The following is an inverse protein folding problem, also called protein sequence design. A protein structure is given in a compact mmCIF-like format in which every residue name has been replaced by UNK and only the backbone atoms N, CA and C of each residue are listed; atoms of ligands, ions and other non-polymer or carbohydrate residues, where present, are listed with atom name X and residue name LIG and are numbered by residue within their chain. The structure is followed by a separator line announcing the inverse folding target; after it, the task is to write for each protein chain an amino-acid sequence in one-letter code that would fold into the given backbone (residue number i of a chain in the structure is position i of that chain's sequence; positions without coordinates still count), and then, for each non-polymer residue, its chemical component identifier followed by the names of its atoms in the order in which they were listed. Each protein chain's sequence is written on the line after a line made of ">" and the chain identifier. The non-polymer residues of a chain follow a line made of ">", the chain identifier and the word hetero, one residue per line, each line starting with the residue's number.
data_IF_549086052953
#
_entry.id   IF_549086052953
#
_cell.length_a   1.000
_cell.length_b   1.000
_cell.length_c   1.000
_cell.angle_alpha   90.00
_cell.angle_beta   90.00
_cell.angle_gamma   90.00
#
_symmetry.space_group_name_H-M   'P 1'
#
loop_
_entity.id
_entity.type
_entity.pdbx_description
1 polymer ?
#
# COMPACT_ATOMS: atom_id res chain seq x y z
N UNK A 1 -46.76 23.14 -60.20
CA UNK A 1 -46.58 23.91 -58.86
C UNK A 1 -47.26 22.55 -57.97
N UNK A 2 -47.89 22.39 -57.57
CA UNK A 2 -48.67 21.78 -56.61
C UNK A 2 -47.95 20.35 -56.33
N UNK A 3 -47.74 19.91 -56.91
CA UNK A 3 -46.62 18.48 -57.00
C UNK A 3 -44.83 18.62 -56.57
N UNK A 4 -44.91 19.78 -56.37
CA UNK A 4 -43.55 20.00 -56.08
C UNK A 4 -43.48 21.00 -54.71
N UNK A 5 -44.70 20.86 -54.51
CA UNK A 5 -45.00 21.63 -52.54
C UNK A 5 -44.90 20.34 -52.31
N UNK A 6 -45.92 19.40 -52.29
CA UNK A 6 -45.44 17.89 -51.74
C UNK A 6 -44.34 17.20 -51.14
N UNK A 7 -43.31 17.38 -52.40
CA UNK A 7 -42.02 16.43 -52.21
C UNK A 7 -41.27 17.46 -50.99
N UNK A 8 -41.00 18.80 -51.63
CA UNK A 8 -40.40 19.42 -50.58
C UNK A 8 -40.65 19.27 -49.11
N UNK A 9 -42.42 19.03 -48.60
CA UNK A 9 -42.73 18.85 -47.24
C UNK A 9 -42.38 17.27 -46.80
N UNK A 10 -42.42 16.48 -47.78
CA UNK A 10 -41.70 14.95 -47.45
C UNK A 10 -40.14 14.69 -47.16
N UNK A 11 -39.46 15.75 -47.48
CA UNK A 11 -38.08 15.54 -47.79
C UNK A 11 -37.44 16.25 -46.25
N UNK A 12 -38.50 17.10 -45.85
CA UNK A 12 -38.04 17.80 -45.01
C UNK A 12 -38.67 17.39 -43.53
N UNK A 13 -39.89 16.48 -43.63
CA UNK A 13 -40.16 15.30 -42.78
C UNK A 13 -39.19 14.40 -42.67
N UNK A 14 -38.43 13.49 -43.48
CA UNK A 14 -37.24 13.00 -43.28
C UNK A 14 -36.46 13.44 -43.06
N UNK A 15 -36.35 14.56 -43.32
CA UNK A 15 -34.62 14.78 -42.55
C UNK A 15 -34.80 15.37 -40.86
N UNK A 16 -35.86 15.61 -40.51
CA UNK A 16 -36.23 15.59 -38.79
C UNK A 16 -36.39 14.15 -38.45
N UNK A 17 -36.43 13.68 -39.12
CA UNK A 17 -37.00 11.74 -38.65
C UNK A 17 -34.99 11.69 -38.49
N UNK A 18 -34.03 11.48 -39.08
CA UNK A 18 -32.86 11.76 -39.19
C UNK A 18 -31.79 11.86 -37.92
N UNK A 19 -32.47 13.24 -37.38
CA UNK A 19 -31.87 14.12 -36.50
C UNK A 19 -31.91 13.40 -34.71
N UNK A 20 -32.50 12.04 -34.85
CA UNK A 20 -33.10 11.59 -33.23
C UNK A 20 -31.90 10.51 -33.38
N UNK A 21 -30.86 10.14 -34.35
CA UNK A 21 -30.16 8.94 -33.67
C UNK A 21 -29.23 9.54 -33.30
N UNK A 22 -29.73 9.83 -31.76
CA UNK A 22 -28.89 8.92 -30.72
C UNK A 22 -27.20 9.79 -30.79
N UNK A 23 -27.18 10.97 -30.51
CA UNK A 23 -26.06 11.04 -29.67
C UNK A 23 -26.29 10.88 -27.95
N UNK A 24 -25.99 9.93 -27.61
CA UNK A 24 -25.83 9.32 -26.02
C UNK A 24 -25.00 10.74 -25.38
N UNK A 25 -26.04 11.82 -25.49
CA UNK A 25 -25.55 12.18 -24.45
C UNK A 25 -24.85 11.52 -23.10
N UNK A 26 -23.40 11.76 -23.05
CA UNK A 26 -22.82 11.53 -21.59
C UNK A 26 -23.74 12.62 -21.07
N UNK A 27 -23.86 11.81 -20.15
CA UNK A 27 -24.39 12.89 -19.42
C UNK A 27 -23.68 13.12 -18.09
N UNK A 28 -22.92 14.08 -18.26
CA UNK A 28 -22.07 14.91 -17.09
C UNK A 28 -23.13 15.24 -15.92
N UNK A 29 -22.82 14.23 -15.40
CA UNK A 29 -23.32 13.79 -13.98
C UNK A 29 -21.56 14.40 -13.43
N UNK A 30 -21.74 15.49 -12.55
CA UNK A 30 -20.70 15.55 -11.54
C UNK A 30 -19.73 14.32 -11.12
N UNK A 31 -18.94 13.85 -11.38
CA UNK A 31 -18.47 12.71 -10.95
C UNK A 31 -18.36 12.56 -9.19
N UNK A 32 -18.80 11.28 -8.96
CA UNK A 32 -18.67 10.96 -7.47
C UNK A 32 -17.59 10.86 -6.97
N UNK A 33 -17.35 11.71 -6.01
CA UNK A 33 -16.26 11.42 -5.10
C UNK A 33 -16.04 10.39 -4.17
N UNK A 34 -14.73 9.93 -4.45
CA UNK A 34 -14.42 8.00 -3.96
C UNK A 34 -13.64 8.68 -2.76
N UNK A 35 -13.54 8.00 -1.57
CA UNK A 35 -12.03 8.01 -0.81
C UNK A 35 -11.12 6.31 -0.66
N UNK A 36 -10.36 6.12 -0.06
CA UNK A 36 -9.93 5.04 0.08
C UNK A 36 -10.58 4.33 0.96
N UNK A 37 -11.30 5.14 2.02
CA UNK A 37 -12.02 4.40 3.26
C UNK A 37 -13.13 4.32 2.15
N UNK A 38 -14.21 4.75 1.85
CA UNK A 38 -15.13 4.43 1.10
C UNK A 38 -14.78 3.37 0.48
N UNK A 39 -13.68 2.92 -0.48
CA UNK A 39 -12.89 2.52 -1.42
C UNK A 39 -13.18 0.67 -0.53
N UNK A 40 -13.14 0.80 0.42
CA UNK A 40 -13.43 -0.50 1.66
C UNK A 40 -14.55 -1.62 1.36
N UNK A 41 -15.70 -1.14 1.59
CA UNK A 41 -16.49 -0.97 1.20
C UNK A 41 -17.05 -1.93 0.04
N UNK A 42 -17.35 -3.27 -0.15
CA UNK A 42 -17.68 -3.36 -1.36
C UNK A 42 -19.02 -3.61 -1.78
N UNK A 43 -20.06 -3.22 -0.90
CA UNK A 43 -22.02 -2.95 -1.11
C UNK A 43 -21.57 -1.61 -1.44
N UNK A 44 -20.71 -0.71 -1.41
CA UNK A 44 -21.04 0.76 -1.41
C UNK A 44 -20.79 0.61 -2.75
N UNK A 45 -19.00 0.31 -3.09
CA UNK A 45 -18.61 -0.06 -4.11
C UNK A 45 -19.61 -0.32 -5.48
N UNK A 46 -20.22 -1.30 -4.96
CA UNK A 46 -21.08 -2.42 -6.53
C UNK A 46 -22.32 -1.25 -6.58
N UNK A 47 -22.53 -0.35 -5.82
CA UNK A 47 -23.69 1.11 -6.08
C UNK A 47 -23.07 1.39 -7.17
N UNK A 48 -22.06 1.88 -7.39
CA UNK A 48 -21.28 2.89 -8.28
C UNK A 48 -20.48 2.29 -9.37
N UNK A 49 -20.64 0.60 -9.67
CA UNK A 49 -19.93 -0.16 -10.95
C UNK A 49 -20.48 0.47 -11.98
N UNK A 50 -19.74 0.72 -13.05
CA UNK A 50 -19.99 1.79 -14.16
C UNK A 50 -20.59 2.96 -13.94
N UNK A 51 -20.63 3.60 -12.94
CA UNK A 51 -19.99 5.35 -13.06
C UNK A 51 -18.86 5.90 -12.87
N UNK A 52 -18.89 6.86 -13.21
CA UNK A 52 -17.93 7.85 -13.52
C UNK A 52 -17.50 8.51 -11.34
N UNK A 53 -15.97 8.32 -11.22
CA UNK A 53 -15.97 8.34 -10.17
C UNK A 53 -14.56 10.00 -10.11
N UNK A 54 -14.11 10.16 -8.93
CA UNK A 54 -13.26 11.00 -9.36
C UNK A 54 -12.07 10.55 -7.83
N UNK A 55 -11.30 9.99 -7.31
CA UNK A 55 -10.12 10.32 -6.37
C UNK A 55 -9.05 10.98 -6.41
N UNK A 56 -8.42 11.68 -5.37
CA UNK A 56 -7.35 12.07 -5.33
C UNK A 56 -6.11 11.22 -4.37
N UNK A 57 -4.73 11.15 -5.35
CA UNK A 57 -3.62 10.51 -4.34
C UNK A 57 -2.78 10.35 -4.60
N UNK A 58 -1.87 9.50 -4.77
CA UNK A 58 -0.11 9.42 -5.29
C UNK A 58 -0.19 7.95 -6.09
N UNK A 59 0.72 7.99 -7.46
CA UNK A 59 0.97 7.29 -8.31
C UNK A 59 2.33 6.42 -7.03
N UNK A 60 1.99 5.17 -6.77
CA UNK A 60 3.27 4.21 -6.42
C UNK A 60 4.36 3.76 -7.08
N UNK A 61 5.44 3.93 -6.82
CA UNK A 61 7.01 3.61 -7.66
C UNK A 61 6.99 2.39 -8.35
N UNK A 62 5.79 1.22 -7.28
CA UNK A 62 5.83 0.22 -8.11
C UNK A 62 4.87 0.07 -9.37
N UNK A 63 4.23 1.07 -10.14
CA UNK A 63 3.37 1.07 -10.91
C UNK A 63 4.42 0.87 -12.89
N UNK A 64 3.33 -0.10 -13.32
CA UNK A 64 4.76 -0.09 -14.51
C UNK A 64 5.21 1.12 -15.13
N UNK A 65 6.07 0.45 -15.69
CA UNK A 65 7.14 1.72 -16.16
C UNK A 65 6.34 2.36 -17.92
N UNK A 66 5.56 1.57 -18.51
CA UNK A 66 5.53 1.71 -19.27
C UNK A 66 4.29 2.56 -19.56
N UNK A 67 3.25 2.66 -18.46
CA UNK A 67 2.09 3.56 -17.87
C UNK A 67 0.70 2.96 -18.55
N UNK A 68 0.95 1.77 -18.81
CA UNK A 68 -0.28 0.39 -18.85
C UNK A 68 -1.31 1.03 -17.93
N UNK A 69 -0.72 0.75 -16.77
CA UNK A 69 -1.91 1.05 -15.48
C UNK A 69 -1.28 1.60 -14.51
N UNK A 70 -1.88 2.32 -13.24
CA UNK A 70 -1.16 3.02 -12.06
C UNK A 70 -2.06 2.53 -11.01
N UNK A 71 -0.81 1.78 -10.31
CA UNK A 71 -1.17 1.65 -8.64
C UNK A 71 -1.37 2.92 -7.51
N UNK A 72 -2.60 3.31 -7.48
CA UNK A 72 -2.91 4.86 -7.13
C UNK A 72 -3.27 4.32 -5.32
N UNK A 73 -2.37 5.11 -4.90
CA UNK A 73 -2.12 5.13 -3.47
C UNK A 73 -3.08 6.23 -2.58
N UNK A 74 -3.34 5.89 -1.03
CA UNK A 74 -3.84 7.39 -0.43
C UNK A 74 -2.74 8.09 -0.04
N UNK A 75 -1.08 7.61 0.43
CA UNK A 75 -0.18 8.60 0.96
C UNK A 75 0.98 8.23 -0.28
N UNK A 76 1.81 9.66 -0.10
CA UNK A 76 3.20 8.91 -0.69
C UNK A 76 4.16 8.22 -0.16
N UNK A 77 4.27 6.97 -0.78
CA UNK A 77 4.96 5.82 -0.62
C UNK A 77 6.18 5.99 -1.49
N UNK A 78 7.05 5.46 -1.10
CA UNK A 78 8.64 5.28 -1.89
C UNK A 78 8.75 3.93 -2.19
N UNK A 79 8.09 2.96 -1.18
CA UNK A 79 8.05 1.69 -1.23
C UNK A 79 7.00 0.70 -1.87
N UNK A 80 6.99 -0.46 -2.05
CA UNK A 80 5.48 -1.18 -2.93
C UNK A 80 4.94 -0.75 -1.71
N UNK A 81 3.31 -0.89 -2.42
CA UNK A 81 2.06 -0.87 -2.35
C UNK A 81 1.43 -1.76 -1.18
N UNK A 82 1.84 -3.02 -1.34
CA UNK A 82 2.02 -4.54 -1.07
C UNK A 82 2.41 -4.41 0.22
N UNK A 83 3.34 -3.79 0.77
CA UNK A 83 4.61 -3.88 1.74
C UNK A 83 3.45 -2.99 2.96
N UNK A 84 2.48 -2.80 3.00
CA UNK A 84 1.43 -2.60 4.37
C UNK A 84 1.61 -3.97 4.61
N UNK A 85 1.92 -4.01 6.21
CA UNK A 85 1.97 -5.02 7.10
C UNK A 85 0.20 -5.22 7.48
N UNK A 86 -0.19 -6.62 6.95
CA UNK A 86 -1.54 -6.78 7.04
C UNK A 86 -2.49 -6.07 6.74
N UNK A 87 -2.80 -5.48 5.58
CA UNK A 87 -3.65 -5.48 4.57
C UNK A 87 -4.09 -6.78 3.59
N UNK A 88 -4.94 -7.64 4.21
CA UNK A 88 -5.19 -8.29 3.37
C UNK A 88 -6.18 -7.94 2.23
N UNK A 89 -6.54 -7.07 2.32
CA UNK A 89 -6.91 -6.04 1.39
C UNK A 89 -6.32 -4.84 1.12
N UNK A 90 -6.16 -4.07 -0.09
CA UNK A 90 -5.57 -3.13 -0.14
C UNK A 90 -6.56 -1.61 -0.29
N UNK A 91 -6.73 -1.72 0.96
CA UNK A 91 -7.85 -0.71 1.50
C UNK A 91 -7.22 1.08 1.32
N UNK A 92 -5.43 1.05 0.77
CA UNK A 92 -5.07 2.14 0.16
C UNK A 92 -4.38 1.93 -0.58
N UNK A 93 -4.76 1.12 -2.08
CA UNK A 93 -4.09 0.91 -2.99
C UNK A 93 -5.19 0.66 -3.43
N UNK A 94 -5.32 1.09 -5.01
CA UNK A 94 -6.03 0.50 -6.37
C UNK A 94 -5.69 0.81 -7.98
N UNK A 95 -5.94 0.00 -8.66
CA UNK A 95 -5.63 0.05 -9.86
C UNK A 95 -6.28 0.98 -10.63
N UNK A 96 -5.68 1.32 -11.36
CA UNK A 96 -6.29 2.67 -12.56
C UNK A 96 -5.77 2.50 -13.86
N UNK A 97 -6.62 2.41 -14.90
CA UNK A 97 -6.35 1.93 -16.20
C UNK A 97 -6.61 3.69 -17.17
N UNK A 98 -5.31 3.47 -17.73
CA UNK A 98 -5.72 4.97 -18.90
C UNK A 98 -6.93 4.03 -19.90
N UNK A 99 -7.34 5.60 -20.96
CA UNK A 99 -8.05 5.16 -21.92
C UNK A 99 -7.30 4.68 -22.84
N UNK A 100 -8.00 3.62 -23.80
CA UNK A 100 -7.43 3.02 -24.68
C UNK A 100 -6.75 3.43 -26.16
N UNK A 101 -5.54 2.92 -25.57
CA UNK A 101 -4.55 3.29 -26.54
C UNK A 101 -3.65 5.12 -25.84
N UNK A 102 -3.64 4.93 -24.53
CA UNK A 102 -2.75 6.06 -23.97
C UNK A 102 -2.36 5.09 -23.11
N UNK A 103 -1.40 5.75 -21.89
CA UNK A 103 -0.35 5.55 -20.81
C UNK A 103 -0.03 6.60 -20.38
N UNK A 104 -0.12 6.36 -18.99
CA UNK A 104 0.45 7.14 -17.76
C UNK A 104 1.77 7.58 -17.68
N UNK A 105 2.23 8.96 -17.64
CA UNK A 105 3.37 9.57 -17.32
C UNK A 105 3.69 9.27 -15.96
N UNK A 106 4.67 8.77 -15.33
CA UNK A 106 4.70 8.87 -13.92
C UNK A 106 5.10 10.21 -13.06
N UNK A 107 4.75 10.35 -12.36
CA UNK A 107 4.90 11.32 -11.23
C UNK A 107 4.75 11.20 -9.73
N UNK A 108 5.85 11.77 -9.11
CA UNK A 108 5.85 11.78 -7.67
C UNK A 108 4.41 12.89 -6.82
N UNK A 109 4.14 13.75 -7.59
CA UNK A 109 2.94 14.87 -6.90
C UNK A 109 1.93 14.03 -7.13
N UNK A 110 1.14 14.90 -6.05
CA UNK A 110 -0.41 14.44 -5.90
C UNK A 110 -1.26 14.54 -6.46
N UNK A 111 -2.23 13.26 -7.01
CA UNK A 111 -3.12 13.45 -8.38
C UNK A 111 -4.20 13.33 -8.16
N UNK A 112 -5.42 13.90 -9.29
CA UNK A 112 -6.41 14.06 -9.05
C UNK A 112 -7.14 12.91 -10.18
N UNK A 113 -7.28 11.94 -9.84
CA UNK A 113 -8.46 10.65 -11.06
C UNK A 113 -9.14 11.21 -11.18
N UNK A 114 -9.49 10.93 -12.86
CA UNK A 114 -11.41 10.62 -13.04
C UNK A 114 -11.43 9.67 -14.15
N UNK A 115 -12.05 8.65 -13.55
CA UNK A 115 -12.39 7.28 -14.48
C UNK A 115 -13.77 6.75 -14.10
N UNK A 116 -14.22 5.16 -14.63
CA UNK A 116 -15.24 4.89 -14.70
C UNK A 116 -14.69 3.76 -13.43
N UNK A 117 -15.48 3.60 -12.70
CA UNK A 117 -15.58 2.59 -11.75
C UNK A 117 -15.89 1.17 -12.11
N UNK A 118 -14.99 0.21 -12.33
CA UNK A 118 -15.60 -1.16 -12.21
C UNK A 118 -15.57 -2.07 -11.71
N UNK A 119 -16.13 -2.95 -10.80
CA UNK A 119 -16.48 -3.84 -9.16
C UNK A 119 -16.67 -4.96 -9.88
N UNK A 120 -15.63 -5.98 -9.41
CA UNK A 120 -15.78 -7.12 -9.65
C UNK A 120 -17.05 -8.21 -9.40
N UNK A 121 -17.29 -9.08 -10.08
CA UNK A 121 -18.69 -9.85 -10.08
C UNK A 121 -19.29 -10.32 -8.37
N UNK A 122 -18.32 -10.38 -7.95
CA UNK A 122 -18.53 -10.80 -6.50
C UNK A 122 -17.28 -11.05 -5.75
N UNK A 123 -16.92 -10.96 -4.39
CA UNK A 123 -15.61 -11.05 -3.71
C UNK A 123 -15.24 -11.82 -3.91
N UNK A 124 -15.52 -12.97 -4.06
CA UNK A 124 -15.18 -14.44 -4.38
C UNK A 124 -14.53 -14.48 -5.93
N UNK A 125 -14.75 -13.51 -7.15
CA UNK A 125 -14.30 -13.80 -8.60
C UNK A 125 -13.57 -12.40 -8.14
N UNK A 126 -12.71 -11.53 -7.21
CA UNK A 126 -11.77 -10.41 -7.91
C UNK A 126 -10.86 -10.60 -9.13
N UNK A 127 -10.78 -9.31 -9.72
CA UNK A 127 -10.07 -9.27 -10.78
C UNK A 127 -8.75 -9.60 -10.51
N UNK A 128 -7.42 -9.74 -11.68
CA UNK A 128 -6.01 -10.21 -11.23
C UNK A 128 -5.60 -9.59 -11.99
N UNK A 129 -4.13 -8.73 -12.38
CA UNK A 129 -3.76 -7.87 -12.50
C UNK A 129 -2.62 -9.07 -13.44
N UNK A 130 -1.84 -8.27 -14.23
CA UNK A 130 -0.59 -9.06 -15.11
C UNK A 130 0.91 -9.85 -13.89
N UNK A 131 0.95 -9.12 -12.72
CA UNK A 131 1.45 -9.85 -11.62
C UNK A 131 0.76 -10.57 -10.78
N UNK A 132 -0.67 -11.04 -10.40
CA UNK A 132 -0.95 -11.94 -9.96
C UNK A 132 -1.79 -11.65 -9.06
N UNK A 133 -1.77 -9.93 -8.51
CA UNK A 133 -2.89 -9.41 -7.66
C UNK A 133 -4.03 -9.21 -7.54
N UNK A 134 -5.23 -9.19 -6.70
CA UNK A 134 -6.45 -9.45 -6.88
C UNK A 134 -6.75 -8.10 -6.33
N UNK A 135 -7.50 -7.89 -7.10
CA UNK A 135 -8.81 -6.66 -6.57
C UNK A 135 -10.33 -6.77 -7.07
N UNK A 136 -10.83 -5.98 -5.96
CA UNK A 136 -12.40 -6.13 -6.50
C UNK A 136 -13.12 -4.54 -6.97
N UNK A 137 -12.31 -4.09 -7.38
CA UNK A 137 -12.41 -2.66 -8.25
C UNK A 137 -11.38 -2.48 -8.61
N UNK A 138 -11.42 -2.02 -9.73
CA UNK A 138 -10.90 -0.71 -10.69
C UNK A 138 -11.23 0.54 -11.19
N UNK A 139 -10.46 1.57 -11.44
CA UNK A 139 -10.82 2.38 -12.34
C UNK A 139 -10.05 2.66 -13.45
N UNK A 140 -10.90 2.65 -14.81
CA UNK A 140 -11.11 2.29 -16.32
C UNK A 140 -11.12 3.48 -17.12
N UNK A 141 -10.75 3.67 -18.36
CA UNK A 141 -11.07 4.86 -19.05
C UNK A 141 -10.41 6.37 -18.16
N UNK A 142 -9.25 6.07 -17.26
CA UNK A 142 -8.97 6.67 -16.62
C UNK A 142 -8.26 8.21 -17.20
N UNK A 143 -8.54 9.91 -16.64
CA UNK A 143 -7.23 10.10 -16.84
C UNK A 143 -6.98 10.98 -15.87
N UNK A 144 -5.39 11.21 -15.01
CA UNK A 144 -5.16 12.33 -14.34
C UNK A 144 -5.09 13.70 -14.44
N UNK A 145 -4.91 14.25 -13.29
CA UNK A 145 -4.45 15.95 -13.31
C UNK A 145 -3.63 16.24 -12.37
N UNK A 146 -2.36 16.80 -12.23
CA UNK A 146 -1.66 17.01 -10.88
C UNK A 146 -2.68 18.17 -10.03
N UNK A 147 -2.46 17.98 -9.37
CA UNK A 147 -2.96 18.39 -7.81
C UNK A 147 -2.31 19.68 -7.71
N UNK A 148 -1.95 20.99 -7.37
CA UNK A 148 -1.36 22.00 -7.55
C UNK A 148 -1.31 22.50 -5.96
N UNK A 149 -0.22 22.90 -5.41
CA UNK A 149 0.19 22.89 -4.07
C UNK A 149 -0.77 23.55 -3.49
N UNK A 150 -1.70 24.93 -3.85
CA UNK A 150 -2.64 25.43 -3.36
C UNK A 150 -3.93 24.44 -3.46
N UNK A 151 -4.13 23.82 -3.64
CA UNK A 151 -5.74 22.82 -4.15
C UNK A 151 -5.24 21.78 -3.24
N UNK A 152 -3.67 21.69 -2.58
CA UNK A 152 -4.03 20.28 -1.51
C UNK A 152 -4.69 20.44 -0.29
N UNK A 153 -5.15 19.00 -0.38
CA UNK A 153 -6.01 19.31 1.31
C UNK A 153 -4.86 19.61 2.55
N UNK A 154 -4.74 19.82 3.61
CA UNK A 154 -4.15 19.77 5.00
C UNK A 154 -3.50 18.47 4.55
N UNK A 155 -4.36 17.18 4.86
CA UNK A 155 -3.68 15.90 5.27
C UNK A 155 -2.59 15.73 3.93
N UNK A 156 -2.73 15.94 2.78
CA UNK A 156 -2.21 15.77 1.74
C UNK A 156 -0.82 17.01 1.81
N UNK A 157 -0.98 17.44 2.21
CA UNK A 157 -0.05 18.61 2.22
C UNK A 157 1.10 18.40 3.54
N UNK A 158 0.49 17.90 4.69
CA UNK A 158 1.17 17.28 5.64
C UNK A 158 2.12 15.98 4.96
N UNK A 159 1.21 14.81 4.66
CA UNK A 159 1.99 13.49 3.99
C UNK A 159 2.84 14.13 3.27
N UNK A 160 3.24 14.80 2.45
CA UNK A 160 3.93 15.44 1.27
C UNK A 160 5.22 15.53 2.14
N UNK A 161 5.07 16.51 2.56
CA UNK A 161 6.59 16.85 3.97
C UNK A 161 6.64 15.76 4.41
N UNK A 162 6.27 14.72 5.10
CA UNK A 162 6.53 13.51 5.59
C UNK A 162 7.63 12.83 4.95
N UNK A 163 7.01 12.67 3.55
CA UNK A 163 7.55 12.02 2.32
C UNK A 163 9.03 12.44 1.84
N UNK A 164 9.01 13.66 1.93
CA UNK A 164 10.22 14.27 1.43
C UNK A 164 11.18 14.02 2.62
N UNK A 165 11.08 13.51 3.51
CA UNK A 165 12.17 13.26 4.73
C UNK A 165 12.46 11.75 4.85
N UNK A 166 11.88 10.79 3.95
CA UNK A 166 12.32 9.34 3.98
C UNK A 166 11.93 8.38 4.90
N UNK A 167 11.33 9.18 5.84
CA UNK A 167 10.75 8.59 7.44
C UNK A 167 9.27 7.94 7.09
N UNK A 168 9.22 7.94 5.79
CA UNK A 168 7.90 6.42 5.25
C UNK A 168 8.67 5.53 5.34
N UNK A 169 9.78 5.11 4.40
CA UNK A 169 10.61 3.91 4.63
C UNK A 169 11.27 3.64 5.67
N UNK A 170 11.94 4.20 6.20
CA UNK A 170 12.36 4.20 7.94
C UNK A 170 11.10 3.41 8.78
N UNK A 171 9.59 3.85 8.71
CA UNK A 171 8.62 3.47 9.90
C UNK A 171 8.36 1.93 9.08
N UNK A 172 8.38 1.31 8.06
CA UNK A 172 7.99 0.42 7.05
C UNK A 172 9.11 -1.05 8.18
N UNK A 173 10.54 -0.16 7.86
CA UNK A 173 11.46 -1.03 8.30
C UNK A 173 11.88 -1.18 9.49
N UNK A 174 11.26 -0.47 10.71
CA UNK A 174 10.93 -0.14 11.81
C UNK A 174 10.01 -1.77 12.25
N UNK A 175 9.09 -1.27 11.29
CA UNK A 175 7.72 -2.76 11.78
C UNK A 175 7.97 -3.82 11.38
N UNK A 176 9.27 -4.02 10.00
CA UNK A 176 9.27 -5.53 9.56
C UNK A 176 10.35 -5.80 10.78
N UNK A 177 11.29 -5.08 10.98
CA UNK A 177 12.51 -5.53 12.70
C UNK A 177 11.39 -5.87 13.30
N UNK A 178 10.64 -5.38 14.09
CA UNK A 178 10.17 -5.44 15.47
C UNK A 178 8.81 -6.75 15.20
N UNK A 179 8.35 -7.23 14.20
CA UNK A 179 7.54 -8.28 14.03
C UNK A 179 8.87 -9.50 13.64
N UNK A 180 9.89 -9.48 13.12
CA UNK A 180 11.29 -10.09 13.15
C UNK A 180 11.06 -10.44 14.19
N UNK A 181 11.51 -9.59 15.88
CA UNK A 181 11.70 -10.09 17.16
C UNK A 181 10.96 -10.31 17.45
N UNK A 182 9.80 -10.30 17.68
CA UNK A 182 7.89 -11.18 18.47
C UNK A 182 8.14 -12.22 18.15
N UNK A 183 8.10 -12.35 16.58
CA UNK A 183 8.23 -13.40 15.89
C UNK A 183 9.05 -14.56 15.72
N UNK A 184 9.99 -14.17 16.46
CA UNK A 184 11.33 -14.84 16.53
C UNK A 184 11.54 -16.59 17.21
N UNK A 185 11.64 -17.59 16.25
CA UNK A 185 12.09 -18.83 16.15
C UNK A 185 13.92 -18.78 15.18
N UNK A 186 14.25 -19.95 15.55
CA UNK A 186 15.22 -20.10 14.69
C UNK A 186 15.08 -19.77 12.82
N UNK A 187 15.70 -18.79 13.13
CA UNK A 187 15.02 -18.35 11.59
C UNK A 187 16.13 -18.72 10.90
N UNK A 188 15.67 -19.16 9.17
CA UNK A 188 16.65 -19.70 8.28
C UNK A 188 16.94 -18.15 7.01
N UNK A 189 18.17 -17.95 7.19
CA UNK A 189 18.19 -16.62 5.90
C UNK A 189 18.61 -17.44 4.60
N UNK A 190 17.81 -17.43 3.82
CA UNK A 190 17.64 -17.62 2.58
C UNK A 190 19.40 -17.27 1.33
N UNK A 191 19.88 -18.20 1.29
CA UNK A 191 21.27 -18.09 0.05
C UNK A 191 20.70 -17.00 -1.05
N UNK A 192 21.74 -15.66 -1.18
CA UNK A 192 21.69 -14.92 -2.19
C UNK A 192 22.46 -14.69 -2.90
N UNK A 193 22.94 -13.73 -3.28
CA UNK A 193 24.26 -13.22 -3.65
C UNK A 193 24.99 -11.79 -3.36
N UNK A 194 25.89 -11.93 -2.81
CA UNK A 194 27.15 -10.90 -2.38
C UNK A 194 27.09 -9.74 -3.09
N UNK A 195 27.03 -8.32 -3.14
CA UNK A 195 27.74 -7.68 -3.73
C UNK A 195 28.62 -7.71 -5.49
N UNK A 196 29.47 -8.91 -5.12
CA UNK A 196 30.52 -9.33 -6.23
C UNK A 196 29.80 -10.37 -6.69
N UNK A 197 28.75 -10.78 -6.85
CA UNK A 197 27.93 -12.25 -7.41
C UNK A 197 28.54 -12.96 -7.13
N UNK A 198 28.71 -13.84 -6.16
CA UNK A 198 29.36 -14.89 -5.18
C UNK A 198 28.14 -15.28 -4.41
N UNK A 199 27.87 -16.90 -4.94
CA UNK A 199 26.46 -16.71 -4.05
C UNK A 199 27.20 -17.04 -2.43
N UNK A 200 26.35 -16.66 -1.72
CA UNK A 200 26.67 -16.69 0.06
C UNK A 200 25.32 -18.04 0.39
N UNK A 201 25.70 -19.62 0.47
CA UNK A 201 24.71 -20.14 1.13
C UNK A 201 23.64 -19.56 2.21
N UNK A 202 22.79 -20.17 2.46
CA UNK A 202 21.74 -19.86 3.03
C UNK A 202 22.35 -20.34 4.59
N UNK A 203 21.60 -20.42 5.40
CA UNK A 203 22.21 -20.19 7.14
C UNK A 203 21.19 -20.45 8.37
N UNK A 204 20.80 -20.10 9.09
CA UNK A 204 20.52 -20.40 10.14
C UNK A 204 20.78 -19.27 11.54
N UNK A 205 19.72 -18.62 11.73
CA UNK A 205 20.28 -17.44 13.08
C UNK A 205 19.28 -18.01 14.61
N UNK A 206 20.62 -18.15 15.10
CA UNK A 206 20.70 -18.68 16.65
C UNK A 206 20.39 -17.25 17.26
N UNK A 207 19.34 -17.91 18.51
CA UNK A 207 19.35 -16.60 19.25
C UNK A 207 20.40 -15.59 19.35
N UNK A 208 21.77 -16.04 19.30
CA UNK A 208 22.73 -15.46 20.01
C UNK A 208 23.53 -14.22 18.57
N UNK A 209 23.41 -15.04 17.69
CA UNK A 209 23.38 -14.26 16.00
C UNK A 209 22.17 -13.06 15.88
N UNK A 210 21.20 -13.27 16.30
CA UNK A 210 19.72 -12.75 16.46
C UNK A 210 20.07 -11.42 17.18
N UNK A 211 20.63 -10.92 18.96
CA UNK A 211 21.10 -10.23 18.81
C UNK A 211 22.30 -9.81 18.83
N UNK A 212 23.15 -10.24 17.94
CA UNK A 212 24.53 -9.58 17.63
C UNK A 212 23.90 -8.92 15.92
N UNK A 213 22.96 -9.40 15.63
CA UNK A 213 22.59 -8.44 14.13
C UNK A 213 22.03 -7.23 14.49
N UNK A 214 21.51 -7.76 15.63
CA UNK A 214 19.88 -6.27 16.48
C UNK A 214 20.79 -5.39 16.84
N UNK A 215 22.13 -5.66 17.73
CA UNK A 215 22.47 -4.36 18.45
C UNK A 215 23.95 -4.14 18.24
N UNK A 216 24.75 -5.02 16.81
CA UNK A 216 25.86 -4.84 16.67
C UNK A 216 26.14 -4.25 15.31
N UNK A 217 25.66 -4.71 13.95
CA UNK A 217 25.47 -4.87 12.97
C UNK A 217 24.04 -4.26 12.22
N UNK A 218 22.95 -3.94 13.08
CA UNK A 218 22.25 -3.18 11.96
C UNK A 218 22.03 -2.45 11.44
N UNK A 219 23.32 -1.91 11.23
CA UNK A 219 23.41 -0.52 10.09
C UNK A 219 23.77 -1.64 8.70
N UNK A 220 24.85 -2.33 8.69
CA UNK A 220 25.16 -3.19 7.72
C UNK A 220 23.98 -4.22 7.16
N UNK A 221 23.19 -4.45 7.65
CA UNK A 221 22.04 -5.43 7.07
C UNK A 221 20.69 -4.91 7.34
N UNK A 222 20.41 -3.32 7.55
CA UNK A 222 19.24 -2.77 7.58
C UNK A 222 18.04 -2.87 8.48
N UNK A 223 18.95 -4.06 9.63
CA UNK A 223 17.95 -4.57 10.44
C UNK A 223 18.60 -4.11 11.63
N UNK A 224 18.73 -2.84 12.20
CA UNK A 224 19.28 -2.16 13.33
C UNK A 224 18.51 -1.85 14.37
N UNK A 225 17.97 -2.43 15.47
CA UNK A 225 18.13 -1.81 17.00
C UNK A 225 19.94 -1.03 17.27
N UNK A 226 19.74 0.26 16.85
CA UNK A 226 21.09 1.07 17.52
C UNK A 226 20.24 1.86 18.59
N UNK A 227 20.94 2.22 19.46
CA UNK A 227 20.65 3.44 20.77
C UNK A 227 20.10 4.49 19.72
N UNK A 228 18.73 5.37 19.95
CA UNK A 228 18.00 6.28 19.50
C UNK A 228 17.68 6.03 18.24
N UNK A 229 17.47 4.93 17.40
CA UNK A 229 16.59 4.25 16.47
C UNK A 229 15.38 4.99 16.10
N UNK A 230 14.96 4.41 17.59
CA UNK A 230 12.98 5.05 17.29
C UNK A 230 12.90 6.21 17.37
N UNK A 231 13.96 7.08 18.48
CA UNK A 231 14.01 8.71 18.67
C UNK A 231 14.35 9.48 17.05
N UNK A 232 14.94 9.09 16.72
CA UNK A 232 15.97 9.30 15.27
C UNK A 232 13.74 9.27 14.06
N UNK A 233 13.82 8.47 14.23
CA UNK A 233 12.52 8.31 13.36
C UNK A 233 11.19 9.31 13.52
N UNK A 234 11.01 9.06 15.51
CA UNK A 234 9.86 10.39 15.60
C UNK A 234 10.47 11.68 15.56
N UNK A 235 11.89 11.95 15.90
CA UNK A 235 12.26 13.29 15.68
C UNK A 235 12.20 13.78 14.11
N UNK A 236 11.88 12.73 13.11
CA UNK A 236 11.59 13.44 11.64
C UNK A 236 10.33 13.86 11.53
N UNK A 237 9.20 12.84 12.36
CA UNK A 237 8.17 13.34 12.37
C UNK A 237 7.72 14.35 12.82
N UNK A 238 8.31 14.46 14.10
CA UNK A 238 7.89 15.79 14.99
C UNK A 238 8.06 17.00 14.40
N UNK A 239 9.14 17.14 13.78
CA UNK A 239 9.89 18.01 13.00
C UNK A 239 8.62 18.60 11.73
N UNK A 240 7.95 18.14 11.41
CA UNK A 240 6.89 18.20 10.05
C UNK A 240 5.56 18.65 11.18
N UNK A 241 4.96 17.95 11.65
CA UNK A 241 4.09 18.21 12.81
C UNK A 241 4.02 17.24 14.08
N UNK A 242 4.27 17.65 15.27
CA UNK A 242 4.33 17.04 16.71
C UNK A 242 2.63 16.27 17.01
N UNK A 243 1.45 17.40 16.26
CA UNK A 243 0.60 17.18 16.81
C UNK A 243 -0.36 16.40 15.66
N UNK A 244 -0.38 16.94 14.71
CA UNK A 244 -0.28 15.87 13.60
C UNK A 244 -0.72 14.25 13.52
N UNK A 245 0.78 14.00 14.36
CA UNK A 245 1.25 12.95 14.07
C UNK A 245 1.52 12.23 15.34
N UNK A 246 0.81 12.74 16.44
CA UNK A 246 0.74 12.17 17.82
C UNK A 246 0.59 10.64 18.36
N UNK A 247 -0.69 10.48 17.59
CA UNK A 247 -1.53 9.00 17.77
C UNK A 247 -0.04 8.23 16.91
N UNK A 248 0.37 8.39 15.52
CA UNK A 248 2.30 7.48 14.86
C UNK A 248 2.93 7.68 15.94
N UNK A 249 3.27 8.49 16.93
CA UNK A 249 4.21 8.87 17.75
C UNK A 249 4.18 7.69 18.63
N UNK A 250 3.09 7.99 19.48
CA UNK A 250 2.35 6.88 20.31
C UNK A 250 2.51 5.39 19.91
N UNK A 251 2.28 4.95 18.56
CA UNK A 251 2.33 3.94 18.47
C UNK A 251 3.83 3.26 17.99
N UNK A 252 4.97 4.17 17.36
CA UNK A 252 6.44 3.68 17.31
C UNK A 252 7.04 3.38 18.57
N UNK A 253 6.17 4.41 19.86
CA UNK A 253 6.68 4.14 21.13
C UNK A 253 6.58 2.62 21.85
N UNK A 254 5.44 2.72 21.54
CA UNK A 254 4.79 1.23 21.98
C UNK A 254 5.58 0.36 20.97
N UNK A 255 5.81 0.36 20.00
CA UNK A 255 6.55 -0.76 19.28
C UNK A 255 8.32 -0.70 20.04
N UNK A 256 9.01 0.24 20.36
CA UNK A 256 9.80 0.17 21.09
C UNK A 256 10.07 -0.32 22.52
N UNK A 257 8.91 0.00 22.84
CA UNK A 257 8.50 -1.33 24.35
C UNK A 257 8.82 -2.60 23.92
N UNK A 258 7.74 -2.93 23.18
CA UNK A 258 7.91 -4.21 22.61
C UNK A 258 9.12 -5.15 22.11
N UNK A 259 9.75 -4.04 21.24
CA UNK A 259 11.23 -4.77 21.01
C UNK A 259 12.02 -4.61 22.20
N UNK A 260 12.40 -3.75 23.08
CA UNK A 260 12.88 -3.87 24.76
C UNK A 260 12.86 -5.15 25.39
N UNK A 261 11.16 -5.82 25.03
CA UNK A 261 10.88 -6.66 25.58
C UNK A 261 11.21 -7.92 24.95
N UNK A 262 11.31 -8.00 23.73
CA UNK A 262 11.89 -9.05 23.13
C UNK A 262 13.20 -9.22 23.02
N UNK A 263 14.31 -8.51 23.06
CA UNK A 263 15.00 -8.44 23.33
C UNK A 263 15.93 -9.14 24.47
N UNK A 264 15.58 -8.81 25.55
CA UNK A 264 15.25 -9.33 26.92
C UNK A 264 14.70 -10.31 27.42
N UNK A 265 13.37 -11.27 26.57
CA UNK A 265 13.99 -12.24 26.12
C UNK A 265 14.99 -13.01 25.80
N UNK A 266 15.86 -12.31 25.06
CA UNK A 266 16.55 -13.44 24.01
C UNK A 266 17.73 -13.38 24.72
N UNK A 267 18.26 -12.23 25.49
CA UNK A 267 19.21 -11.88 26.00
C UNK A 267 19.30 -12.70 27.50
N UNK A 268 18.23 -12.84 28.18
CA UNK A 268 18.01 -13.65 29.45
C UNK A 268 17.86 -15.26 29.24
N UNK A 269 17.89 -15.32 28.04
CA UNK A 269 18.05 -16.74 27.44
C UNK A 269 16.43 -17.69 27.72
N UNK A 270 15.58 -17.05 27.70
CA UNK A 270 14.16 -17.47 27.97
C UNK A 270 13.64 -17.79 26.49
N UNK A 271 13.87 -18.90 26.20
CA UNK A 271 13.66 -19.31 24.76
C UNK A 271 13.49 -20.80 25.10
N UNK A 272 12.84 -21.79 24.26
CA UNK A 272 13.24 -23.44 24.97
C UNK A 272 13.50 -23.75 23.06
N UNK A 273 14.40 -25.14 22.94
CA UNK A 273 14.96 -25.67 22.06
C UNK A 273 14.46 -27.54 21.89
N UNK A 274 13.69 -27.32 21.21
CA UNK A 274 13.81 -28.82 20.38
C UNK A 274 14.87 -29.34 19.35
N UNK A 275 15.11 -30.68 19.38
CA UNK A 275 15.49 -31.58 17.87
C UNK A 275 14.65 -31.50 16.66
N UNK A 276 14.46 -30.43 15.65
CA UNK A 276 13.86 -30.67 14.65
C UNK A 276 14.33 -30.95 13.54
N UNK A 277 14.07 -32.47 12.48
CA UNK A 277 14.46 -32.67 11.48
C UNK A 277 13.80 -31.52 10.20
N UNK A 278 14.80 -31.20 9.42
CA UNK A 278 15.09 -30.12 8.72
C UNK A 278 15.05 -30.76 7.43
N UNK A 279 13.84 -30.76 6.46
CA UNK A 279 13.43 -31.37 5.37
C UNK A 279 13.88 -30.87 4.33
N UNK A 280 14.40 -29.67 4.26
CA UNK A 280 15.37 -28.68 3.06
C UNK A 280 16.62 -29.06 3.30
N UNK A 281 17.04 -29.25 4.44
CA UNK A 281 18.41 -29.49 4.31
C UNK A 281 18.66 -30.94 4.50
N UNK A 282 17.98 -32.01 4.78
CA UNK A 282 18.24 -33.25 5.29
C UNK A 282 18.76 -33.36 6.49
N UNK A 283 18.73 -32.77 7.55
CA UNK A 283 19.40 -32.84 8.94
C UNK A 283 18.52 -32.17 10.07
N UNK A 284 19.03 -33.00 11.34
CA UNK A 284 18.49 -32.60 12.70
C UNK A 284 19.30 -31.24 12.98
N UNK A 285 18.81 -30.94 13.33
CA UNK A 285 19.17 -29.52 14.12
C UNK A 285 18.41 -28.85 14.82
N UNK A 286 18.82 -28.12 16.37
CA UNK A 286 17.80 -27.11 17.19
C UNK A 286 17.04 -26.50 16.89
N UNK A 287 16.04 -26.01 16.69
CA UNK A 287 15.27 -24.90 16.71
C UNK A 287 14.77 -24.29 17.75
N UNK A 288 14.76 -23.41 17.73
CA UNK A 288 14.60 -22.44 19.51
C UNK A 288 13.51 -21.18 19.22
N UNK A 289 12.60 -21.04 20.15
CA UNK A 289 11.56 -20.31 20.07
C UNK A 289 11.26 -19.65 21.27
N UNK A 290 11.03 -18.54 21.10
CA UNK A 290 10.65 -17.58 22.65
C UNK A 290 9.92 -18.29 23.65
N UNK A 291 10.30 -18.02 24.88
CA UNK A 291 9.03 -18.66 25.64
C UNK A 291 7.64 -17.55 25.71
N UNK A 292 7.54 -16.91 24.98
CA UNK A 292 6.78 -15.55 25.27
C UNK A 292 6.43 -15.04 23.46
N UNK A 293 6.56 -16.12 22.79
CA UNK A 293 6.61 -15.72 21.52
C UNK A 293 5.23 -15.71 20.95
N UNK A 294 4.16 -16.25 21.03
CA UNK A 294 2.83 -16.12 20.42
C UNK A 294 2.73 -14.95 21.73
N UNK A 295 2.50 -14.15 22.58
CA UNK A 295 2.00 -13.03 23.77
C UNK A 295 2.91 -11.44 22.49
N UNK A 296 4.20 -11.86 21.99
CA UNK A 296 4.90 -10.92 21.57
C UNK A 296 4.23 -10.50 20.50
N UNK A 297 4.09 -11.71 19.19
CA UNK A 297 3.37 -11.56 18.32
C UNK A 297 1.89 -10.94 18.31
N UNK A 298 0.81 -11.49 19.37
CA UNK A 298 -0.26 -10.92 19.30
C UNK A 298 -0.41 -9.42 19.72
N UNK A 299 0.78 -9.22 20.34
CA UNK A 299 1.00 -7.58 20.97
C UNK A 299 1.38 -6.98 18.91
N UNK A 300 2.40 -7.42 18.66
CA UNK A 300 2.85 -6.84 17.71
C UNK A 300 1.91 -6.84 16.65
N UNK A 301 0.78 -7.86 16.19
CA UNK A 301 -0.37 -7.70 15.10
C UNK A 301 -1.62 -6.67 16.08
N UNK A 302 -1.91 -6.24 17.37
CA UNK A 302 -2.01 -5.32 17.52
C UNK A 302 -1.61 -4.15 17.27
N UNK A 303 -0.52 -3.37 17.50
CA UNK A 303 0.29 -2.36 16.79
C UNK A 303 0.39 -2.12 15.14
N UNK A 304 0.53 -3.40 14.81
CA UNK A 304 0.12 -3.42 13.08
C UNK A 304 -1.50 -2.72 13.07
N UNK A 305 -1.97 -3.44 12.94
CA UNK A 305 -3.72 -3.19 13.05
C UNK A 305 -3.85 -1.73 13.67
N UNK A 306 -3.10 -1.67 14.87
CA UNK A 306 -4.06 0.16 14.93
C UNK A 306 -3.19 1.09 13.88
N UNK A 307 -1.73 1.16 13.43
CA UNK A 307 -0.94 1.31 12.59
C UNK A 307 -2.15 1.61 11.06
N UNK A 308 -2.36 0.43 10.84
CA UNK A 308 -3.25 0.29 9.50
C UNK A 308 -4.57 1.23 9.63
N UNK A 309 -5.29 1.08 10.66
CA UNK A 309 -6.36 1.45 10.69
C UNK A 309 -5.70 3.42 11.29
N UNK A 310 -4.93 3.66 11.58
CA UNK A 310 -4.77 5.30 11.15
C UNK A 310 -4.37 5.52 10.14
N UNK A 311 -3.33 4.97 9.51
CA UNK A 311 -3.38 5.02 7.75
C UNK A 311 -4.68 5.06 7.18
N UNK A 312 -5.17 4.49 7.36
CA UNK A 312 -6.82 4.22 6.85
C UNK A 312 -7.79 5.58 7.24
N UNK A 313 -7.34 6.31 8.14
CA UNK A 313 -7.97 7.51 9.43
C UNK A 313 -8.06 8.81 8.32
N UNK A 314 -6.29 8.81 7.22
CA UNK A 314 -6.46 10.36 6.80
C UNK A 314 -7.29 10.10 5.30
N UNK A 315 -8.19 11.20 5.27
CA UNK A 315 -8.98 11.27 4.19
C UNK A 315 -8.16 12.51 2.92
N UNK A 316 -7.76 11.99 1.62
CA UNK A 316 -6.62 12.60 0.67
C UNK A 316 -8.28 13.45 0.07
#
# INVERSE_FOLDING_TARGET
>A
MKRMKTIFAVCLVLTLLFSFTGCKQAQSGEATKLSFQAASGYDYLKTLDGKQVTISGYMATSSPVDGSFMFLMNLPYQSCPFCVPNTSQLSNTMEVYPKKGESFGFTNQAIKIVGTLEVAESEDKPFTDMYGYEFNYKIVDATYTIIQADELSEDMALWQKIAETDVVSDIYRMYDYVNFLCAWNTYYVNSGTDENGNVVPGYYLYPTDAIYLITTDGAQYNYGYQDGYFDSIISKIEAVDPNAFADLVANIRSAEALTKKALAELENEHYTSEKKYLEQFGTEDLVYTLTIGEELTAEMQTLYSAFANWLGSWEM
#
